data_IF_980503269709
#
_entry.id   IF_980503269709
#
_cell.length_a   1.000
_cell.length_b   1.000
_cell.length_c   1.000
_cell.angle_alpha   90.00
_cell.angle_beta   90.00
_cell.angle_gamma   90.00
#
_symmetry.space_group_name_H-M   'P 1'
#
loop_
_entity.id
_entity.type
_entity.pdbx_description
1 polymer ?
#
# COMPACT_ATOMS: atom_id res chain seq x y z
N UNK A 1 -9.76 0.35 -6.43
CA UNK A 1 -9.13 0.32 -5.73
C UNK A 1 -9.15 1.56 -4.51
N UNK A 2 -9.13 1.39 -3.41
CA UNK A 2 -8.84 2.40 -2.27
C UNK A 2 -7.56 1.58 -1.61
N UNK A 3 -6.37 2.21 -1.79
CA UNK A 3 -5.17 2.29 -1.02
C UNK A 3 -4.69 3.22 0.08
N UNK A 4 -4.72 2.71 1.04
CA UNK A 4 -4.51 3.99 2.43
C UNK A 4 -3.23 3.53 2.68
N UNK A 5 -2.13 4.27 2.26
CA UNK A 5 -0.91 4.30 3.28
C UNK A 5 -0.36 5.30 3.82
N UNK A 6 -0.01 5.30 5.06
CA UNK A 6 1.09 6.77 5.60
C UNK A 6 1.95 6.01 6.80
N UNK A 7 1.73 4.56 6.97
CA UNK A 7 2.50 4.54 8.66
C UNK A 7 3.58 3.28 8.09
N UNK A 8 3.67 2.30 7.20
CA UNK A 8 4.24 1.12 7.24
C UNK A 8 6.18 1.34 7.33
N UNK A 9 6.34 2.80 7.32
CA UNK A 9 8.11 3.25 6.66
C UNK A 9 8.62 3.40 8.41
N UNK A 10 7.61 3.71 9.84
CA UNK A 10 7.82 3.95 10.62
C UNK A 10 8.66 2.75 11.72
N UNK A 11 8.23 1.26 11.72
CA UNK A 11 8.45 0.39 12.30
C UNK A 11 9.97 -0.28 11.99
N UNK A 12 10.94 -0.20 11.25
CA UNK A 12 11.96 -0.32 10.35
C UNK A 12 12.88 0.65 11.84
N UNK A 13 13.00 1.22 12.55
CA UNK A 13 13.97 2.71 13.09
C UNK A 13 13.59 1.72 14.31
N UNK A 14 12.59 1.35 14.89
CA UNK A 14 12.19 1.34 16.48
C UNK A 14 13.08 -0.16 16.57
N UNK A 15 12.97 -1.25 16.31
CA UNK A 15 13.74 -2.35 15.98
C UNK A 15 14.92 -2.78 16.52
N UNK A 16 15.81 -2.23 15.69
CA UNK A 16 17.40 -2.05 15.84
C UNK A 16 18.10 -0.87 16.97
N UNK A 17 17.17 -0.31 17.84
CA UNK A 17 17.74 0.62 19.50
C UNK A 17 17.65 -0.54 20.36
N UNK A 18 17.06 -1.22 20.29
CA UNK A 18 17.10 -2.08 21.98
C UNK A 18 18.38 -3.38 22.12
N UNK A 19 19.07 -2.88 22.26
CA UNK A 19 20.33 -4.04 23.13
C UNK A 19 21.35 -2.66 23.58
N UNK A 20 21.47 -3.12 24.94
CA UNK A 20 22.49 -2.98 26.28
C UNK A 20 23.24 -1.66 26.06
N UNK A 21 23.16 -0.97 27.28
CA UNK A 21 24.30 -0.30 27.92
C UNK A 21 23.53 -0.64 29.33
N UNK A 22 24.79 -1.21 30.11
CA UNK A 22 25.11 -1.46 31.95
C UNK A 22 26.26 -0.20 32.09
N UNK A 23 26.15 -0.17 33.23
CA UNK A 23 26.33 1.09 34.47
C UNK A 23 27.99 0.67 34.85
N UNK A 24 28.68 1.62 34.36
CA UNK A 24 29.77 1.49 35.53
C UNK A 24 30.36 2.82 35.34
N UNK A 25 30.80 3.67 36.72
CA UNK A 25 31.45 4.75 36.60
C UNK A 25 32.91 4.97 36.77
N UNK A 26 33.35 5.48 36.37
CA UNK A 26 35.09 6.05 37.30
C UNK A 26 35.22 8.39 36.43
N UNK A 27 35.03 8.95 37.97
CA UNK A 27 35.52 10.18 37.58
C UNK A 27 36.90 10.30 37.49
N UNK A 28 37.36 11.19 36.41
CA UNK A 28 38.89 12.33 36.92
C UNK A 28 38.45 13.38 35.93
N UNK A 29 38.94 14.54 36.37
CA UNK A 29 39.20 15.52 35.87
C UNK A 29 40.40 16.07 36.00
N UNK A 30 40.77 16.86 34.35
CA UNK A 30 42.07 17.19 34.01
C UNK A 30 41.89 18.71 33.19
N UNK A 31 42.12 19.84 33.38
CA UNK A 31 42.37 20.81 32.45
C UNK A 31 43.00 20.76 31.52
N UNK A 32 44.02 21.12 30.19
CA UNK A 32 44.47 22.23 30.04
C UNK A 32 43.81 22.33 27.84
N UNK A 33 44.26 23.51 28.03
CA UNK A 33 44.35 24.48 26.72
C UNK A 33 43.72 24.28 25.39
N UNK A 34 42.79 25.47 24.77
CA UNK A 34 42.56 25.91 23.39
C UNK A 34 43.77 25.14 22.38
N UNK A 35 43.69 24.57 21.80
CA UNK A 35 43.86 24.92 20.45
C UNK A 35 43.30 24.96 19.44
N UNK A 36 43.13 26.03 18.27
CA UNK A 36 42.18 26.18 17.07
C UNK A 36 42.17 25.31 15.98
N UNK A 37 40.90 24.36 15.88
CA UNK A 37 41.09 23.24 15.07
C UNK A 37 39.98 23.96 14.19
N UNK A 38 40.76 23.73 12.60
CA UNK A 38 39.85 24.34 11.40
C UNK A 38 38.48 23.41 11.56
N UNK A 39 37.18 23.74 11.51
CA UNK A 39 35.98 22.80 11.40
C UNK A 39 35.69 22.41 10.03
N UNK A 40 35.92 21.11 9.96
CA UNK A 40 35.51 20.30 9.29
C UNK A 40 34.01 20.25 9.21
N UNK A 41 33.29 20.70 8.30
CA UNK A 41 31.89 20.42 8.20
C UNK A 41 31.51 19.04 8.61
N UNK A 42 30.93 18.44 9.24
CA UNK A 42 30.39 17.05 8.88
C UNK A 42 29.33 17.16 7.58
N UNK A 43 30.49 15.98 6.82
CA UNK A 43 29.53 15.30 5.54
C UNK A 43 28.07 14.94 5.95
N UNK A 44 27.45 15.38 5.58
CA UNK A 44 25.71 14.60 5.71
C UNK A 44 25.85 13.84 4.60
N UNK A 45 26.50 12.62 5.52
CA UNK A 45 25.79 11.12 4.58
C UNK A 45 24.39 10.83 4.52
N UNK A 46 23.84 11.50 3.62
CA UNK A 46 22.22 10.93 3.52
C UNK A 46 22.06 9.78 3.55
N UNK A 47 21.16 9.68 4.36
CA UNK A 47 19.91 8.57 4.85
C UNK A 47 19.04 8.36 3.50
N UNK A 48 19.07 8.48 2.41
CA UNK A 48 18.32 8.37 0.86
C UNK A 48 17.97 7.63 0.51
N UNK A 49 19.29 6.39 0.74
CA UNK A 49 19.74 5.57 -0.26
C UNK A 49 18.71 4.07 -0.22
N UNK A 50 17.88 4.00 0.96
CA UNK A 50 16.63 2.56 0.73
C UNK A 50 15.59 2.62 -0.36
N UNK A 51 15.12 3.92 -0.32
CA UNK A 51 13.57 3.15 -1.36
C UNK A 51 13.89 3.73 -2.39
N UNK A 52 14.77 4.08 -2.96
CA UNK A 52 15.36 4.52 -4.75
C UNK A 52 15.45 2.89 -5.33
N UNK A 53 16.34 2.00 -3.94
CA UNK A 53 16.65 0.84 -4.64
C UNK A 53 15.69 -0.36 -4.98
N UNK A 54 14.38 -0.25 -4.59
CA UNK A 54 12.97 -0.49 -4.42
C UNK A 54 12.23 -0.59 -5.73
N UNK A 55 12.34 0.63 -6.20
CA UNK A 55 11.70 0.82 -7.59
C UNK A 55 12.69 0.98 -8.90
N UNK A 56 11.71 1.00 -10.06
CA UNK A 56 12.36 0.79 -11.52
C UNK A 56 12.57 2.05 -11.78
N UNK A 57 13.29 2.44 -13.03
CA UNK A 57 13.43 3.96 -13.37
C UNK A 57 12.79 4.30 -13.73
N UNK A 58 11.31 3.82 -14.65
CA UNK A 58 10.01 4.63 -14.95
C UNK A 58 9.62 4.70 -13.61
N UNK A 59 9.37 4.73 -12.24
CA UNK A 59 8.50 4.83 -11.02
C UNK A 59 8.00 5.97 -11.11
N UNK A 60 6.90 6.04 -10.97
CA UNK A 60 5.63 7.29 -11.33
C UNK A 60 5.49 7.89 -12.38
N UNK A 61 6.01 6.86 -13.92
CA UNK A 61 5.66 7.24 -15.38
C UNK A 61 4.62 6.23 -15.41
N UNK A 62 3.51 7.18 -16.09
CA UNK A 62 2.28 6.46 -16.54
C UNK A 62 2.45 6.19 -17.91
N UNK A 63 2.99 7.26 -18.83
CA UNK A 63 3.63 6.76 -20.32
C UNK A 63 4.89 6.53 -20.67
N UNK A 64 5.15 5.69 -20.79
CA UNK A 64 6.35 5.05 -20.61
C UNK A 64 6.70 4.69 -22.46
N UNK A 65 7.21 5.55 -23.24
CA UNK A 65 6.71 6.33 -24.77
C UNK A 65 7.59 5.27 -25.49
N UNK A 66 9.17 4.98 -24.82
CA UNK A 66 10.40 4.14 -24.83
C UNK A 66 10.28 3.01 -24.27
N UNK A 67 9.37 2.54 -24.38
CA UNK A 67 9.33 0.84 -24.39
C UNK A 67 9.12 -0.23 -25.69
N UNK A 68 9.81 -1.31 -25.87
CA UNK A 68 10.05 -1.68 -26.60
C UNK A 68 9.13 -2.69 -27.34
N UNK A 69 7.50 -2.91 -26.71
CA UNK A 69 6.94 -3.34 -27.04
C UNK A 69 5.67 -3.10 -26.14
N UNK A 70 4.17 -3.24 -26.55
CA UNK A 70 3.60 -2.95 -25.90
C UNK A 70 2.18 -4.17 -26.07
N UNK A 71 1.27 -3.89 -25.19
CA UNK A 71 0.07 -5.47 -25.29
C UNK A 71 -1.17 -4.86 -26.00
N UNK A 72 -1.94 -5.51 -26.09
CA UNK A 72 -3.02 -5.24 -26.75
C UNK A 72 -3.95 -3.88 -26.74
N UNK A 73 -3.89 -3.19 -25.27
CA UNK A 73 -4.38 -2.44 -24.71
C UNK A 73 -3.56 -1.44 -24.89
N UNK A 74 -2.27 -1.21 -25.17
CA UNK A 74 -1.12 0.00 -25.39
C UNK A 74 -0.24 0.35 -23.70
N UNK A 75 -0.21 -0.57 -22.93
CA UNK A 75 0.39 -0.79 -21.86
C UNK A 75 1.70 -1.33 -22.54
N UNK A 76 3.08 -0.90 -21.66
CA UNK A 76 4.00 -0.94 -21.98
C UNK A 76 4.14 -2.47 -21.47
N UNK A 77 4.96 -3.53 -22.40
CA UNK A 77 5.14 -5.56 -21.77
C UNK A 77 6.82 -4.98 -21.30
N UNK A 78 6.93 -5.84 -19.75
CA UNK A 78 7.98 -6.15 -19.35
C UNK A 78 7.73 -5.44 -17.90
N UNK A 79 8.57 -6.09 -16.89
CA UNK A 79 8.96 -6.19 -15.15
C UNK A 79 9.69 -4.67 -15.37
N UNK A 80 10.68 -4.60 -16.05
CA UNK A 80 11.11 -2.95 -15.89
C UNK A 80 10.50 -1.67 -16.40
N UNK A 81 9.10 -2.01 -16.53
CA UNK A 81 8.08 -1.02 -17.00
C UNK A 81 6.79 -0.68 -16.22
N UNK A 82 7.34 -2.02 -14.90
CA UNK A 82 6.04 -1.65 -13.68
C UNK A 82 6.94 -0.91 -12.81
N UNK A 83 6.50 -0.80 -11.45
CA UNK A 83 7.06 0.25 -10.31
C UNK A 83 8.12 -0.23 -9.24
N UNK A 84 8.00 -1.64 -9.09
CA UNK A 84 8.49 -2.52 -8.29
C UNK A 84 9.91 -3.47 -9.13
N UNK A 85 11.03 -2.92 -9.01
CA UNK A 85 12.24 -4.31 -8.94
C UNK A 85 11.83 -5.42 -8.87
N UNK A 86 12.19 -6.65 -9.33
CA UNK A 86 12.23 -8.13 -8.93
C UNK A 86 12.80 -8.37 -7.57
N UNK A 87 12.21 -8.98 -6.57
CA UNK A 87 13.44 -9.03 -5.38
C UNK A 87 13.00 -7.99 -4.21
N UNK A 88 12.61 -7.00 -4.75
CA UNK A 88 12.99 -5.81 -4.18
C UNK A 88 12.09 -6.01 -2.67
N UNK A 89 11.10 -6.70 -2.30
CA UNK A 89 10.48 -6.49 -1.32
C UNK A 89 10.66 -7.94 -0.19
N UNK A 90 12.01 -8.16 -0.38
CA UNK A 90 12.50 -9.61 0.04
C UNK A 90 12.45 -8.85 1.74
N UNK A 91 11.66 -9.90 2.80
CA UNK A 91 11.07 -9.37 4.22
C UNK A 91 9.87 -8.88 4.25
N UNK A 92 9.04 -8.33 3.23
CA UNK A 92 8.08 -7.98 3.64
C UNK A 92 6.57 -9.12 3.20
N UNK A 93 5.90 -9.36 4.30
CA UNK A 93 4.80 -10.18 4.30
C UNK A 93 3.58 -9.61 4.08
N UNK A 94 2.63 -9.97 3.00
CA UNK A 94 1.34 -9.42 2.66
C UNK A 94 0.53 -11.11 3.66
N UNK A 95 -0.67 -10.67 3.67
CA UNK A 95 -1.97 -11.09 4.21
C UNK A 95 -2.80 -10.70 2.87
N UNK A 96 -3.35 -11.88 2.44
CA UNK A 96 -4.53 -11.63 1.30
C UNK A 96 -5.95 -12.72 1.90
N UNK A 97 -6.60 -11.87 2.40
CA UNK A 97 -8.20 -12.66 2.72
C UNK A 97 -8.98 -12.59 1.58
N UNK A 98 -9.15 -13.50 0.88
CA UNK A 98 -9.92 -14.25 -0.09
C UNK A 98 -11.55 -14.48 0.30
N UNK A 99 -12.78 -13.41 0.10
CA UNK A 99 -14.14 -13.95 0.77
C UNK A 99 -14.93 -14.12 -0.28
N UNK A 100 -14.87 -13.78 -1.43
CA UNK A 100 -15.38 -14.03 -2.55
C UNK A 100 -14.31 -15.11 -3.50
N UNK A 101 -15.34 -16.14 -4.73
CA UNK A 101 -14.56 -16.87 -5.57
C UNK A 101 -13.91 -16.54 -6.84
N UNK A 102 -12.71 -16.58 -6.84
CA UNK A 102 -11.86 -16.17 -8.05
C UNK A 102 -10.42 -16.61 -8.33
N UNK A 103 -9.87 -17.27 -9.22
CA UNK A 103 -8.56 -17.41 -9.13
C UNK A 103 -7.22 -15.83 -8.75
N UNK A 104 -6.77 -16.69 -7.71
CA UNK A 104 -5.77 -15.41 -7.25
C UNK A 104 -4.22 -16.05 -7.82
N UNK A 105 -3.94 -16.77 -8.53
CA UNK A 105 -2.25 -17.44 -9.02
C UNK A 105 -1.97 -15.96 -9.66
N UNK A 106 -2.17 -15.79 -10.47
CA UNK A 106 -1.50 -14.81 -11.18
C UNK A 106 -1.43 -13.51 -10.58
N UNK A 107 -2.05 -13.14 -9.71
CA UNK A 107 -1.37 -11.76 -8.49
C UNK A 107 -0.62 -12.08 -7.47
N UNK A 108 -1.01 -13.69 -7.04
CA UNK A 108 0.44 -14.26 -6.06
C UNK A 108 1.55 -14.40 -6.38
N UNK A 109 1.55 -14.58 -7.63
CA UNK A 109 2.63 -14.99 -8.47
C UNK A 109 3.51 -13.72 -8.62
N UNK A 110 2.93 -13.18 -9.66
CA UNK A 110 3.50 -11.51 -9.42
C UNK A 110 4.05 -10.80 -8.12
N UNK A 111 3.16 -10.86 -6.70
CA UNK A 111 3.83 -10.48 -5.72
C UNK A 111 4.91 -11.17 -5.05
N UNK A 112 5.47 -12.30 -5.55
CA UNK A 112 6.42 -13.52 -5.26
C UNK A 112 7.80 -12.59 -5.73
N UNK A 113 7.24 -12.54 -7.31
CA UNK A 113 8.37 -11.99 -8.28
C UNK A 113 9.29 -10.60 -7.59
N UNK A 114 8.09 -10.34 -6.96
CA UNK A 114 8.49 -8.56 -6.13
C UNK A 114 9.41 -8.91 -5.14
N UNK A 115 9.29 -10.22 -4.50
CA UNK A 115 9.93 -10.91 -3.47
C UNK A 115 9.17 -11.01 -1.98
N UNK A 116 7.97 -10.45 -2.28
CA UNK A 116 6.81 -10.63 -1.15
C UNK A 116 6.63 -11.70 -0.56
N UNK A 117 6.61 -12.10 0.32
CA UNK A 117 5.89 -13.73 1.18
C UNK A 117 4.30 -13.28 1.19
N UNK A 118 3.84 -14.14 0.84
CA UNK A 118 2.33 -13.83 0.23
C UNK A 118 1.74 -14.98 1.62
N UNK A 119 0.77 -15.15 2.54
CA UNK A 119 -0.31 -16.02 2.64
C UNK A 119 -1.55 -15.62 2.38
N UNK A 120 -2.00 -16.74 1.44
CA UNK A 120 -3.76 -16.82 1.58
C UNK A 120 -4.66 -17.52 2.36
N UNK A 121 -5.45 -16.94 2.42
CA UNK A 121 -6.57 -17.20 3.63
C UNK A 121 -7.99 -17.62 2.70
N UNK A 122 -8.89 -18.17 2.85
CA UNK A 122 -10.30 -18.23 2.64
C UNK A 122 -11.10 -18.09 3.62
N UNK A 123 -11.04 -17.98 4.84
CA UNK A 123 -11.76 -17.86 5.95
C UNK A 123 -11.38 -16.28 6.97
N UNK A 124 -12.27 -16.11 7.26
CA UNK A 124 -12.26 -14.88 8.19
C UNK A 124 -11.40 -15.26 9.48
N UNK A 125 -12.12 -16.20 10.10
CA UNK A 125 -11.10 -16.71 11.27
C UNK A 125 -9.78 -16.98 11.14
N UNK A 126 -9.34 -17.79 9.96
CA UNK A 126 -7.99 -17.80 9.40
C UNK A 126 -7.07 -16.52 9.23
N UNK A 127 -8.14 -15.27 8.61
CA UNK A 127 -7.90 -13.96 8.66
C UNK A 127 -7.11 -13.17 9.66
N UNK A 128 -8.38 -13.15 11.14
CA UNK A 128 -8.45 -12.33 11.43
C UNK A 128 -7.10 -13.31 12.72
N UNK A 129 -7.02 -14.36 12.53
CA UNK A 129 -5.50 -15.04 13.24
C UNK A 129 -4.42 -14.61 12.99
N UNK A 130 -4.31 -14.61 11.29
CA UNK A 130 -3.20 -14.06 11.07
C UNK A 130 -2.74 -12.48 11.17
N UNK A 131 -4.12 -11.76 10.82
CA UNK A 131 -3.67 -10.08 11.30
C UNK A 131 -3.20 -9.92 12.81
N UNK A 132 -3.63 -11.14 13.92
CA UNK A 132 -2.71 -10.88 15.26
C UNK A 132 -1.17 -11.18 15.41
N UNK A 133 -1.19 -11.83 14.84
CA UNK A 133 0.38 -12.64 14.33
C UNK A 133 1.28 -11.29 14.28
N UNK A 134 0.98 -10.61 14.11
CA UNK A 134 2.02 -9.07 13.96
C UNK A 134 3.38 -9.60 12.62
N UNK A 135 3.05 -10.66 11.82
CA UNK A 135 4.22 -10.54 10.33
C UNK A 135 3.70 -10.25 9.60
N UNK A 136 2.63 -9.64 9.45
CA UNK A 136 2.40 -8.83 7.99
C UNK A 136 2.46 -7.49 8.22
N UNK A 137 2.96 -6.61 6.99
CA UNK A 137 3.30 -5.40 6.78
C UNK A 137 1.95 -4.83 5.96
N UNK A 138 1.07 -5.77 5.22
CA UNK A 138 -0.18 -5.09 4.49
C UNK A 138 -0.85 -6.36 4.48
N UNK A 139 -2.15 -5.97 4.40
CA UNK A 139 -3.56 -7.03 4.32
C UNK A 139 -4.77 -6.64 2.92
N UNK A 140 -4.50 -7.60 2.22
CA UNK A 140 -5.58 -7.34 1.31
C UNK A 140 -6.96 -7.61 1.28
N UNK A 141 -7.95 -7.15 1.48
CA UNK A 141 -9.24 -7.83 1.96
C UNK A 141 -9.98 -7.95 0.71
N UNK A 142 -10.05 -8.82 0.37
CA UNK A 142 -10.79 -8.84 -1.23
C UNK A 142 -12.68 -9.70 -0.56
N UNK A 143 -13.35 -8.65 -0.82
CA UNK A 143 -15.03 -8.28 -0.30
C UNK A 143 -15.71 -9.61 -0.75
N UNK A 144 -17.03 -9.82 0.34
CA UNK A 144 -18.30 -10.74 0.04
C UNK A 144 -19.39 -9.89 0.05
N UNK A 145 -20.36 -10.87 0.06
CA UNK A 145 -21.82 -10.32 0.53
C UNK A 145 -22.14 -10.23 1.73
N UNK A 146 -21.55 -10.66 3.14
CA UNK A 146 -21.73 -10.71 4.15
C UNK A 146 -20.55 -10.97 5.34
N UNK A 147 -20.38 -10.57 6.67
CA UNK A 147 -19.64 -10.66 7.50
C UNK A 147 -19.88 -11.49 7.68
N UNK A 148 -19.26 -13.05 8.16
CA UNK A 148 -19.64 -14.05 9.08
C UNK A 148 -19.08 -13.75 10.53
N UNK A 149 -17.77 -13.34 10.66
CA UNK A 149 -17.74 -13.11 12.27
C UNK A 149 -17.62 -12.00 12.34
N UNK A 150 -18.08 -11.09 13.22
CA UNK A 150 -18.64 -9.66 13.99
C UNK A 150 -16.85 -8.87 14.60
N UNK A 151 -15.94 -9.83 15.00
CA UNK A 151 -14.29 -9.61 15.52
C UNK A 151 -13.59 -8.90 14.40
N UNK A 152 -14.09 -9.41 12.77
CA UNK A 152 -13.24 -9.02 11.37
C UNK A 152 -13.20 -7.72 11.37
N UNK A 153 -13.59 -6.63 11.21
CA UNK A 153 -14.03 -5.36 11.46
C UNK A 153 -13.16 -4.68 12.58
N UNK A 154 -13.29 -4.82 13.68
CA UNK A 154 -12.35 -4.39 15.08
C UNK A 154 -10.80 -5.01 14.71
N UNK A 155 -10.25 -6.27 14.08
CA UNK A 155 -9.07 -6.76 14.40
C UNK A 155 -8.30 -6.21 13.11
N UNK A 156 -9.08 -5.92 11.86
CA UNK A 156 -8.73 -5.11 10.49
C UNK A 156 -8.54 -3.85 11.22
N UNK A 157 -9.18 -3.21 12.40
CA UNK A 157 -9.13 -1.85 12.49
C UNK A 157 -7.78 -1.68 13.15
N UNK A 158 -7.72 -2.39 14.24
CA UNK A 158 -6.32 -2.99 15.46
C UNK A 158 -5.30 -2.99 14.30
N UNK A 159 -5.13 -3.83 13.35
CA UNK A 159 -3.95 -4.07 12.31
C UNK A 159 -3.50 -2.78 11.76
N UNK A 160 -4.93 -2.45 11.02
CA UNK A 160 -4.17 -0.45 10.28
C UNK A 160 -3.81 0.32 11.37
N UNK A 161 -4.51 0.77 12.51
CA UNK A 161 -4.08 1.30 13.85
C UNK A 161 -3.37 1.54 13.69
N UNK A 162 -2.37 -0.35 14.43
CA UNK A 162 -0.93 -0.46 14.44
C UNK A 162 0.19 0.03 13.33
N UNK A 163 -0.26 0.38 12.32
CA UNK A 163 1.16 0.77 11.48
C UNK A 163 0.53 -0.10 9.82
N UNK A 164 0.01 -1.40 10.03
CA UNK A 164 -0.37 -2.25 8.84
C UNK A 164 -0.95 -1.22 7.83
N UNK A 165 -0.63 -1.47 6.50
CA UNK A 165 -1.46 -1.35 5.10
C UNK A 165 -2.31 -2.18 5.08
N UNK A 166 -3.49 -1.24 4.86
CA UNK A 166 -4.67 -2.05 4.48
C UNK A 166 -5.24 -1.90 2.77
N UNK A 167 -5.44 -3.06 1.61
CA UNK A 167 -5.93 -2.65 0.41
C UNK A 167 -6.73 -3.59 0.33
N UNK A 168 -8.26 -2.43 -0.24
CA UNK A 168 -9.76 -2.82 -0.06
C UNK A 168 -10.04 -3.28 -1.40
N UNK A 169 -10.25 -4.55 -1.63
CA UNK A 169 -10.84 -4.58 -2.83
C UNK A 169 -12.54 -5.25 -2.66
N UNK A 170 -13.26 -4.19 -3.74
CA UNK A 170 -14.78 -4.53 -3.38
C UNK A 170 -15.14 -4.47 -4.61
N UNK A 171 -16.39 -5.19 -5.19
CA UNK A 171 -16.86 -4.91 -6.51
C UNK A 171 -17.99 -4.94 -6.72
N UNK A 172 -19.55 -4.87 -7.41
CA UNK A 172 -20.55 -4.59 -7.14
C UNK A 172 -21.56 -4.98 -6.35
N UNK A 173 -22.47 -4.83 -5.76
CA UNK A 173 -23.71 -4.82 -4.66
C UNK A 173 -24.03 -6.48 -4.79
N UNK A 174 -24.18 -6.97 -4.24
CA UNK A 174 -23.23 -6.93 -2.65
C UNK A 174 -22.21 -7.28 -1.99
N UNK A 175 -21.18 -7.53 -2.88
CA UNK A 175 -19.48 -7.79 -2.93
C UNK A 175 -18.86 -6.79 -2.32
N UNK A 176 -19.28 -5.89 -1.19
CA UNK A 176 -18.38 -4.93 -0.94
C UNK A 176 -18.69 -4.92 0.66
N UNK A 177 -19.24 -5.61 1.53
CA UNK A 177 -19.80 -6.05 2.81
C UNK A 177 -17.96 -5.58 3.85
N UNK A 178 -17.07 -6.22 3.17
CA UNK A 178 -15.73 -6.05 4.07
C UNK A 178 -14.95 -4.21 4.07
N UNK A 179 -15.40 -3.88 3.09
CA UNK A 179 -14.65 -2.38 2.78
C UNK A 179 -15.52 -1.50 2.99
N UNK A 180 -16.71 -1.61 2.88
CA UNK A 180 -17.94 -0.68 3.55
C UNK A 180 -17.75 -0.92 4.74
N UNK A 181 -17.86 -1.60 5.93
CA UNK A 181 -17.90 -2.10 7.16
C UNK A 181 -16.41 -0.89 7.42
N UNK A 182 -15.30 -1.72 7.06
CA UNK A 182 -14.27 -1.05 7.69
C UNK A 182 -13.87 0.12 6.93
N UNK A 183 -14.29 1.20 6.49
CA UNK A 183 -14.22 2.07 5.72
C UNK A 183 -15.57 3.35 6.76
N UNK A 184 -16.27 2.57 6.97
CA UNK A 184 -17.40 3.48 7.63
C UNK A 184 -16.71 3.54 9.47
N UNK A 185 -16.53 2.50 9.68
CA UNK A 185 -15.66 2.37 11.26
C UNK A 185 -14.10 3.57 11.25
N UNK A 186 -13.71 3.29 10.30
CA UNK A 186 -12.62 4.52 9.93
C UNK A 186 -12.64 5.49 9.48
N UNK A 187 -13.36 6.07 8.32
CA UNK A 187 -13.25 7.61 7.61
C UNK A 187 -15.17 7.88 7.95
N UNK A 188 -16.12 6.97 8.39
CA UNK A 188 -17.64 7.20 8.30
C UNK A 188 -17.77 7.57 6.51
N UNK A 189 -17.51 6.42 5.82
CA UNK A 189 -17.15 6.11 4.46
C UNK A 189 -18.07 4.89 4.46
N UNK A 190 -18.74 4.84 3.08
CA UNK A 190 -19.37 3.73 3.00
C UNK A 190 -19.08 3.28 1.12
N UNK A 191 -18.96 2.25 0.65
CA UNK A 191 -19.00 1.85 -0.43
C UNK A 191 -20.60 1.38 -1.26
N UNK A 192 -20.75 1.70 -2.13
CA UNK A 192 -21.98 1.35 -2.95
C UNK A 192 -21.61 1.52 -4.52
N UNK A 193 -22.22 0.42 -5.20
CA UNK A 193 -21.78 0.24 -6.61
C UNK A 193 -23.22 -0.61 -7.67
N UNK A 194 -22.58 -1.51 -8.43
CA UNK A 194 -24.00 -2.04 -9.11
C UNK A 194 -23.35 -0.37 -10.42
N UNK A 195 -22.73 0.07 -10.59
CA UNK A 195 -22.60 1.07 -11.65
C UNK A 195 -21.96 0.24 -13.11
N UNK A 196 -22.25 0.37 -13.80
CA UNK A 196 -21.90 -0.39 -15.03
C UNK A 196 -21.04 0.28 -15.09
N UNK A 197 -19.84 -0.14 -15.78
CA UNK A 197 -18.83 0.10 -16.29
C UNK A 197 -18.01 -0.05 -18.17
N UNK A 198 -17.63 -0.80 -18.12
CA UNK A 198 -17.31 -1.41 -19.32
C UNK A 198 -16.62 -0.59 -20.01
N UNK A 199 -15.50 0.37 -19.34
CA UNK A 199 -14.91 1.63 -20.05
C UNK A 199 -13.50 1.19 -19.86
N UNK A 200 -12.22 1.78 -20.78
CA UNK A 200 -11.14 2.25 -20.66
C UNK A 200 -10.64 3.32 -19.69
N UNK A 201 -10.21 3.62 -18.83
CA UNK A 201 -9.34 4.64 -18.69
C UNK A 201 -8.31 5.03 -19.01
N UNK A 202 -8.29 6.56 -19.37
CA UNK A 202 -6.72 6.60 -20.16
C UNK A 202 -5.98 7.61 -19.10
N UNK A 203 -4.54 7.75 -19.01
CA UNK A 203 -3.89 8.55 -18.19
C UNK A 203 -3.96 9.69 -18.80
N UNK A 204 -3.80 10.63 -17.85
CA UNK A 204 -3.52 12.36 -18.00
C UNK A 204 -2.83 13.08 -17.00
N UNK A 205 -1.99 13.93 -16.75
CA UNK A 205 -1.12 14.11 -15.90
C UNK A 205 -2.52 14.81 -14.39
N UNK A 206 -3.75 15.63 -15.39
CA UNK A 206 -4.63 16.00 -14.43
C UNK A 206 -5.60 15.29 -14.26
N UNK A 207 -5.81 14.28 -14.76
CA UNK A 207 -6.74 12.87 -15.06
C UNK A 207 -7.66 13.01 -13.91
N UNK A 208 -7.07 12.96 -12.85
CA UNK A 208 -8.46 12.52 -11.54
C UNK A 208 -9.26 13.66 -11.67
N UNK A 209 -9.33 14.65 -12.39
CA UNK A 209 -10.06 15.77 -12.05
C UNK A 209 -11.31 15.79 -13.23
N UNK A 210 -11.26 14.77 -14.41
CA UNK A 210 -11.90 14.18 -15.41
C UNK A 210 -12.45 12.57 -15.77
N UNK A 211 -13.81 12.73 -16.12
CA UNK A 211 -13.86 11.13 -16.19
C UNK A 211 -13.60 10.89 -17.08
N UNK A 212 -13.46 9.29 -17.22
CA UNK A 212 -12.52 8.72 -18.76
C UNK A 212 -11.04 8.71 -17.78
N UNK A 213 -10.52 8.94 -17.07
CA UNK A 213 -9.18 9.40 -16.73
C UNK A 213 -8.74 8.75 -15.86
N UNK A 214 -7.33 8.27 -15.16
CA UNK A 214 -6.39 8.59 -13.90
C UNK A 214 -5.58 9.30 -14.16
N UNK A 215 -5.19 10.09 -13.12
CA UNK A 215 -3.81 10.85 -12.92
C UNK A 215 -2.61 10.59 -12.35
N UNK A 216 -1.27 11.28 -12.78
CA UNK A 216 -0.33 10.81 -11.97
C UNK A 216 -0.40 10.07 -10.76
N UNK A 217 -0.06 8.96 -10.68
CA UNK A 217 0.03 8.59 -9.25
C UNK A 217 1.16 7.20 -9.51
N UNK A 218 2.28 7.36 -8.21
CA UNK A 218 3.31 6.18 -8.80
C UNK A 218 2.49 4.63 -8.52
N UNK A 219 1.66 4.19 -8.27
CA UNK A 219 0.67 3.18 -8.40
C UNK A 219 0.57 2.46 -9.42
N UNK A 220 0.30 3.61 -10.77
CA UNK A 220 -0.31 4.29 -12.07
C UNK A 220 1.31 3.75 -12.67
N UNK A 221 2.64 3.24 -12.41
CA UNK A 221 3.66 3.39 -12.75
C UNK A 221 3.23 2.43 -14.32
N UNK A 222 3.44 2.46 -15.44
CA UNK A 222 3.96 1.49 -16.66
C UNK A 222 2.11 0.92 -16.76
N UNK A 223 1.01 1.77 -16.39
CA UNK A 223 -0.14 1.79 -17.26
C UNK A 223 -0.56 3.09 -17.57
N UNK A 224 -0.81 3.13 -18.82
CA UNK A 224 -1.47 3.89 -19.41
C UNK A 224 -2.86 4.00 -19.79
N UNK A 225 -3.61 2.55 -19.44
CA UNK A 225 -5.37 2.24 -20.21
C UNK A 225 -5.21 1.65 -18.99
N UNK A 226 -6.37 1.52 -18.25
CA UNK A 226 -7.10 0.83 -17.24
C UNK A 226 -8.60 0.61 -17.79
N UNK A 227 -8.51 -0.59 -17.45
CA UNK A 227 -9.91 -1.35 -17.75
C UNK A 227 -10.78 -1.49 -16.24
N UNK A 228 -12.04 -0.78 -16.28
CA UNK A 228 -12.49 0.28 -15.23
C UNK A 228 -12.98 -1.44 -14.55
N UNK A 229 -13.22 -2.50 -15.52
CA UNK A 229 -14.22 -3.65 -15.08
C UNK A 229 -15.54 -3.94 -15.35
N UNK A 230 -16.33 -4.70 -15.70
CA UNK A 230 -18.04 -5.10 -15.84
C UNK A 230 -18.56 -3.54 -15.20
N UNK A 231 -18.41 -3.85 -14.09
CA UNK A 231 -19.14 -2.69 -12.80
C UNK A 231 -18.03 -2.28 -12.30
N UNK A 232 -18.18 -0.97 -11.14
CA UNK A 232 -17.93 -0.96 -10.72
C UNK A 232 -18.42 -0.34 -9.41
N UNK A 233 -17.55 0.19 -8.20
CA UNK A 233 -18.29 0.85 -6.96
C UNK A 233 -17.54 2.10 -7.21
N UNK A 234 -18.15 3.08 -6.17
CA UNK A 234 -17.24 3.91 -5.38
C UNK A 234 -17.59 4.63 -3.95
N UNK A 235 -16.83 5.00 -3.12
CA UNK A 235 -17.30 5.76 -1.83
C UNK A 235 -18.03 6.55 -1.75
N UNK A 236 -18.91 6.93 -0.80
CA UNK A 236 -20.15 7.13 -0.53
C UNK A 236 -19.95 8.02 1.00
N UNK A 237 -20.05 9.56 0.96
CA UNK A 237 -19.84 10.11 1.92
C UNK A 237 -20.63 10.12 2.85
N UNK A 238 -20.76 9.76 4.03
CA UNK A 238 -21.97 9.82 5.23
C UNK A 238 -22.75 11.27 5.67
N UNK A 239 -21.85 12.12 5.55
CA UNK A 239 -21.53 13.09 6.23
C UNK A 239 -20.57 14.03 5.48
N UNK A 240 -20.78 15.68 5.63
CA UNK A 240 -19.98 16.71 5.27
C UNK A 240 -18.55 16.42 5.41
N UNK A 241 -18.65 16.30 7.04
CA UNK A 241 -16.73 15.97 7.45
C UNK A 241 -16.12 14.88 6.83
N UNK A 242 -16.88 13.65 6.53
CA UNK A 242 -16.00 12.06 5.91
C UNK A 242 -15.86 12.91 4.47
N UNK A 243 -16.61 13.62 3.68
CA UNK A 243 -16.17 14.08 2.59
C UNK A 243 -15.02 14.92 2.61
N UNK A 244 -14.73 15.84 3.69
CA UNK A 244 -13.49 16.85 3.60
C UNK A 244 -12.14 15.80 4.10
N UNK A 245 -12.33 14.77 4.64
CA UNK A 245 -11.11 13.54 5.58
C UNK A 245 -11.07 12.87 4.12
N UNK A 246 -11.06 12.92 3.71
CA UNK A 246 -11.09 12.32 2.19
C UNK A 246 -10.56 13.03 1.01
N UNK A 247 -11.19 14.20 0.53
CA UNK A 247 -10.32 15.28 -0.34
C UNK A 247 -8.93 15.93 0.16
N UNK A 248 -8.58 15.24 0.94
CA UNK A 248 -7.42 15.21 1.99
C UNK A 248 -6.44 14.35 1.92
N UNK A 249 -6.96 13.40 1.89
CA UNK A 249 -6.22 11.78 1.61
C UNK A 249 -5.91 11.69 0.10
N UNK A 250 -6.69 11.67 -0.63
CA UNK A 250 -6.76 11.45 -2.15
C UNK A 250 -5.74 12.86 -2.97
#
# INVERSE_FOLDING_TARGET
MVAITRSALARQQQSANRTRTVVSSSVRKTYTKKKKRTVKQPTSSSTTSSSLQAYNEVAGKSNIIDANEYDRYGNPTGREYDLGRDGAFIGFSILIGQFCYFDMQHPIDALKIKGFQVKHVKTENECITELASNRYQIAWIISTNEIQNPKFISSLTKFHSSGGAVFLFADNTPLVCHASEFLKAKFGITVEGDYYGDKTLTYKENGHQQAGHFGQHEIFTGITNLYEGITICHPVYSTAASRKVFTTIA
#
